data_IF_720703929668
#
_entry.id   IF_720703929668
#
_cell.length_a   1.000
_cell.length_b   1.000
_cell.length_c   1.000
_cell.angle_alpha   90.00
_cell.angle_beta   90.00
_cell.angle_gamma   90.00
#
_symmetry.space_group_name_H-M   'P 1'
#
loop_
_entity.id
_entity.type
_entity.pdbx_description
1 polymer ?
#
# COMPACT_ATOMS: atom_id res chain seq x y z
N UNK A 1 19.48 10.13 4.22
CA UNK A 1 18.37 10.04 2.67
C UNK A 1 17.46 8.95 3.48
N UNK A 2 16.22 8.99 3.34
CA UNK A 2 15.50 8.28 3.89
C UNK A 2 14.73 7.34 2.74
N UNK A 3 14.62 6.36 2.75
CA UNK A 3 14.54 5.52 1.84
C UNK A 3 12.72 5.34 2.35
N UNK A 4 12.03 6.00 1.13
CA UNK A 4 10.40 6.29 1.69
C UNK A 4 10.16 5.43 0.65
N UNK A 5 10.58 4.09 0.07
CA UNK A 5 10.19 3.31 -0.70
C UNK A 5 10.74 1.76 -0.70
N UNK A 6 9.08 1.59 -0.49
CA UNK A 6 9.78 -0.33 -0.28
C UNK A 6 9.15 -1.12 -1.43
N UNK A 7 9.57 -2.46 -1.80
CA UNK A 7 9.40 -3.23 -2.82
C UNK A 7 8.34 -4.00 -2.69
N UNK A 8 7.50 -4.63 -2.53
CA UNK A 8 6.21 -5.79 -2.64
C UNK A 8 6.19 -6.75 -3.06
N UNK A 9 5.62 -7.83 -3.18
CA UNK A 9 5.35 -9.14 -3.83
C UNK A 9 6.27 -8.98 -5.24
N UNK A 10 7.27 -9.77 -4.83
CA UNK A 10 8.34 -10.03 -5.82
C UNK A 10 9.07 -9.18 -6.44
N UNK A 11 9.13 -8.24 -5.95
CA UNK A 11 9.75 -6.96 -6.70
C UNK A 11 9.32 -5.90 -7.79
N UNK A 12 7.75 -6.58 -8.02
CA UNK A 12 6.98 -6.06 -8.89
C UNK A 12 5.87 -4.98 -8.49
N UNK A 13 6.48 -4.72 -7.38
CA UNK A 13 5.35 -3.71 -7.13
C UNK A 13 5.90 -2.52 -5.93
N UNK A 14 6.55 -1.38 -6.54
CA UNK A 14 7.01 -0.22 -5.79
C UNK A 14 6.18 0.53 -4.92
N UNK A 15 5.72 0.52 -3.79
CA UNK A 15 4.94 1.35 -3.00
C UNK A 15 5.62 2.16 -2.05
N UNK A 16 5.58 3.68 -2.20
CA UNK A 16 5.99 4.57 -1.19
C UNK A 16 5.39 5.74 -0.91
N UNK A 17 5.03 5.67 0.82
CA UNK A 17 4.55 7.18 1.30
C UNK A 17 5.01 8.53 1.33
N UNK A 18 4.50 9.39 1.10
CA UNK A 18 5.06 10.47 1.86
C UNK A 18 4.44 10.87 2.79
N UNK A 19 4.56 10.40 4.00
CA UNK A 19 3.64 10.41 5.51
C UNK A 19 4.46 10.34 6.02
N UNK A 20 4.17 11.06 7.63
CA UNK A 20 4.73 9.93 8.64
C UNK A 20 4.91 9.04 8.78
N UNK A 21 5.94 8.56 9.63
CA UNK A 21 6.58 6.80 9.22
C UNK A 21 4.96 6.34 9.79
N UNK A 22 4.75 6.28 10.72
CA UNK A 22 3.20 6.10 11.31
C UNK A 22 2.22 5.50 11.03
N UNK A 23 1.84 6.70 10.08
CA UNK A 23 0.98 6.36 8.68
C UNK A 23 0.76 5.69 7.78
N UNK A 24 2.38 5.50 7.24
CA UNK A 24 2.90 4.79 6.23
C UNK A 24 2.66 2.97 6.68
N UNK A 25 3.12 2.74 7.53
CA UNK A 25 3.05 1.65 8.38
C UNK A 25 1.39 0.50 8.06
N UNK A 26 0.50 1.82 8.47
CA UNK A 26 -0.87 1.24 8.68
C UNK A 26 -1.04 1.39 7.43
N UNK A 27 -0.89 2.01 6.42
CA UNK A 27 -1.37 1.84 5.06
C UNK A 27 -1.01 0.78 4.52
N UNK A 28 0.69 0.73 4.75
CA UNK A 28 0.69 -0.68 4.20
C UNK A 28 0.60 -2.05 4.34
N UNK A 29 0.44 -2.31 6.05
CA UNK A 29 -0.51 -3.88 6.33
C UNK A 29 -2.06 -3.49 5.86
N UNK A 30 -2.75 -2.23 5.50
CA UNK A 30 -3.62 -2.79 4.69
C UNK A 30 -3.88 -2.72 3.01
N UNK A 31 -3.09 -2.46 2.77
CA UNK A 31 -2.88 -2.69 1.35
C UNK A 31 -2.21 -3.61 0.88
N UNK A 32 -1.28 -4.27 1.55
CA UNK A 32 -1.19 -5.77 1.76
C UNK A 32 -2.09 -7.04 2.10
N UNK A 33 -2.87 -6.74 2.79
CA UNK A 33 -4.43 -7.08 3.07
C UNK A 33 -4.86 -7.73 1.99
N UNK A 34 -5.34 -6.40 0.89
CA UNK A 34 -6.23 -5.90 -0.29
C UNK A 34 -5.34 -6.52 -1.06
N UNK A 35 -3.94 -6.55 -1.37
CA UNK A 35 -3.55 -7.28 -2.17
C UNK A 35 -3.44 -8.95 -1.94
N UNK A 36 -3.74 -9.35 -1.55
CA UNK A 36 -3.71 -10.71 -0.79
C UNK A 36 -5.36 -11.29 -1.47
N UNK A 37 -6.07 -10.39 -0.68
CA UNK A 37 -7.82 -10.39 -0.78
C UNK A 37 -8.02 -10.51 -2.58
N UNK A 38 -7.08 -9.79 -3.85
CA UNK A 38 -7.47 -9.38 -4.75
C UNK A 38 -6.53 -10.38 -5.69
N UNK A 39 -5.69 -11.26 -4.96
CA UNK A 39 -4.91 -12.18 -5.77
C UNK A 39 -3.38 -11.27 -6.43
N UNK A 40 -3.44 -10.33 -5.79
CA UNK A 40 -2.28 -9.80 -6.65
C UNK A 40 -2.98 -8.51 -7.23
N UNK A 41 -4.13 -8.78 -7.47
CA UNK A 41 -4.37 -7.07 -8.80
C UNK A 41 -4.05 -5.91 -7.72
N UNK A 42 -3.32 -5.64 -8.31
CA UNK A 42 -2.54 -4.14 -7.53
C UNK A 42 -3.85 -2.83 -7.89
N UNK A 43 -3.88 -2.94 -9.14
CA UNK A 43 -4.87 -1.99 -9.22
C UNK A 43 -6.09 -1.43 -8.44
N UNK A 44 -6.89 -3.01 -8.30
CA UNK A 44 -7.83 -3.24 -7.28
C UNK A 44 -7.41 -2.89 -5.80
N UNK A 45 -6.27 -3.46 -5.47
CA UNK A 45 -6.17 -3.08 -4.06
C UNK A 45 -5.73 -1.77 -3.81
N UNK A 46 -5.47 -0.87 -5.17
CA UNK A 46 -4.84 0.81 -4.47
C UNK A 46 -5.83 1.19 -4.60
N UNK A 47 -7.18 0.88 -5.72
CA UNK A 47 -8.51 1.55 -5.56
C UNK A 47 -8.92 1.36 -4.47
N UNK A 48 -9.46 -0.08 -3.72
CA UNK A 48 -9.82 -0.37 -2.44
C UNK A 48 -9.45 0.32 -1.40
N UNK A 49 -8.28 0.93 -1.21
CA UNK A 49 -7.39 1.26 0.09
C UNK A 49 -7.51 2.93 -0.58
N UNK A 50 -7.39 3.31 -1.64
CA UNK A 50 -8.08 4.99 -2.14
C UNK A 50 -9.46 4.81 -1.30
N UNK A 51 -10.26 4.37 -1.55
CA UNK A 51 -11.49 4.39 -1.17
C UNK A 51 -11.88 4.51 -0.10
N UNK A 52 -11.43 3.66 0.86
CA UNK A 52 -11.59 2.92 2.37
C UNK A 52 -10.80 4.41 2.78
N UNK A 53 -9.36 5.00 2.85
CA UNK A 53 -8.78 6.55 2.87
C UNK A 53 -9.82 7.29 2.80
N UNK A 54 -10.39 7.64 2.15
CA UNK A 54 -11.12 8.26 1.33
C UNK A 54 -12.54 8.58 2.40
N UNK A 55 -12.86 7.68 2.94
CA UNK A 55 -13.96 7.56 3.63
C UNK A 55 -13.24 8.05 5.44
N UNK A 56 -12.57 8.32 5.70
CA UNK A 56 -12.15 9.43 6.90
C UNK A 56 -12.74 10.58 6.57
#
# INVERSE_FOLDING_TARGET
MLKKVRRLHNDQVIAGFAGGTADAFTLFERFEQKLEQHNGNLTRAAVELAKDWRNR
#
